data_IF_962648530101
#
_entry.id   IF_962648530101
#
_cell.length_a   1.000
_cell.length_b   1.000
_cell.length_c   1.000
_cell.angle_alpha   90.00
_cell.angle_beta   90.00
_cell.angle_gamma   90.00
#
_symmetry.space_group_name_H-M   'P 1'
#
loop_
_entity.id
_entity.type
_entity.pdbx_description
1 polymer ?
#
# COMPACT_ATOMS: atom_id res chain seq x y z
N UNK A 1 -2.55 -34.40 30.21
CA UNK A 1 -2.96 -34.72 29.36
C UNK A 1 -3.21 -32.92 28.27
N UNK A 2 -2.15 -31.90 28.22
CA UNK A 2 -2.42 -30.92 27.67
C UNK A 2 -2.95 -30.63 26.43
N UNK A 3 -4.36 -29.98 26.22
CA UNK A 3 -4.97 -30.10 24.40
C UNK A 3 -4.67 -29.13 23.81
N UNK A 4 -3.92 -29.29 22.82
CA UNK A 4 -3.86 -28.40 21.91
C UNK A 4 -4.72 -27.23 21.81
N UNK A 5 -4.08 -25.89 22.06
CA UNK A 5 -4.32 -24.76 21.06
C UNK A 5 -3.99 -24.35 19.59
N UNK A 6 -5.10 -24.90 18.88
CA UNK A 6 -5.23 -24.03 17.59
C UNK A 6 -5.00 -23.10 17.24
N UNK A 7 -4.38 -21.84 18.25
CA UNK A 7 -4.29 -20.61 17.46
C UNK A 7 -3.11 -20.65 16.08
N UNK A 8 -4.25 -20.92 14.79
CA UNK A 8 -3.80 -20.60 13.50
C UNK A 8 -2.57 -19.33 13.82
N UNK A 9 -1.00 -19.68 13.71
CA UNK A 9 -0.21 -18.72 13.53
C UNK A 9 -0.84 -17.46 12.65
N UNK A 10 -0.99 -16.30 13.51
CA UNK A 10 -1.35 -15.22 12.74
C UNK A 10 0.34 -15.01 11.95
N UNK A 11 -0.28 -15.33 10.91
CA UNK A 11 0.87 -14.75 9.71
C UNK A 11 1.71 -13.34 10.28
N UNK A 12 2.62 -13.52 11.00
CA UNK A 12 3.61 -12.15 11.36
C UNK A 12 3.90 -11.54 10.41
N UNK A 13 3.69 -10.41 10.09
CA UNK A 13 4.08 -9.59 8.69
C UNK A 13 5.88 -9.38 8.38
N UNK A 14 6.37 -10.15 9.13
CA UNK A 14 7.71 -10.42 9.48
C UNK A 14 7.84 -11.95 8.36
N UNK A 15 6.96 -12.77 8.11
CA UNK A 15 7.28 -14.02 7.02
C UNK A 15 6.47 -13.76 5.64
N UNK A 16 6.60 -11.93 5.36
CA UNK A 16 6.50 -11.83 3.78
C UNK A 16 7.61 -11.98 3.35
N UNK A 17 7.92 -12.93 2.11
CA UNK A 17 8.81 -12.96 1.33
C UNK A 17 9.33 -11.61 0.70
N UNK A 18 10.52 -10.90 1.09
CA UNK A 18 11.13 -10.01 -0.31
C UNK A 18 11.11 -8.27 0.28
N UNK A 19 10.78 -8.62 2.00
CA UNK A 19 10.80 -7.34 2.89
C UNK A 19 12.24 -7.30 3.26
N UNK A 20 12.78 -5.82 3.07
CA UNK A 20 13.92 -5.73 4.23
C UNK A 20 13.63 -5.75 5.74
N UNK A 21 14.34 -6.47 6.56
CA UNK A 21 13.76 -6.89 8.11
C UNK A 21 15.09 -6.10 8.90
N UNK A 22 14.43 -5.27 9.86
CA UNK A 22 15.22 -5.05 11.19
C UNK A 22 15.98 -6.37 11.68
N UNK A 23 16.70 -5.93 12.68
CA UNK A 23 17.72 -6.82 13.26
C UNK A 23 16.48 -7.61 14.46
N UNK A 24 15.63 -6.67 14.69
CA UNK A 24 14.42 -7.28 15.37
C UNK A 24 13.20 -8.01 14.26
N UNK A 25 13.66 -8.22 12.88
CA UNK A 25 12.33 -8.94 12.58
C UNK A 25 11.06 -7.90 11.71
N UNK A 26 11.19 -6.38 12.13
CA UNK A 26 10.01 -5.92 11.45
C UNK A 26 10.58 -5.44 10.85
N UNK A 27 9.71 -4.79 9.84
CA UNK A 27 9.62 -4.33 8.12
C UNK A 27 10.61 -2.91 8.09
N UNK A 28 11.74 -2.54 7.82
CA UNK A 28 12.59 -1.55 7.53
C UNK A 28 11.55 -1.03 6.42
N UNK A 29 10.72 0.36 6.16
CA UNK A 29 10.22 1.49 4.93
C UNK A 29 11.57 2.38 5.04
N UNK A 30 11.97 2.67 4.43
CA UNK A 30 12.51 3.70 3.64
C UNK A 30 11.63 5.17 4.10
N UNK A 31 10.93 5.38 3.44
CA UNK A 31 9.83 6.16 3.72
C UNK A 31 8.97 6.16 4.44
N UNK A 32 7.93 7.02 5.31
CA UNK A 32 6.74 6.63 6.18
C UNK A 32 5.67 6.37 5.29
N UNK A 33 5.68 7.05 3.86
CA UNK A 33 4.22 6.22 3.01
C UNK A 33 4.48 5.22 3.23
N UNK A 34 5.68 4.49 3.26
CA UNK A 34 5.39 2.46 2.49
C UNK A 34 4.70 2.33 3.86
N UNK A 35 5.29 2.43 4.67
CA UNK A 35 4.47 2.12 6.24
C UNK A 35 3.16 2.21 6.06
N UNK A 36 2.78 3.13 5.85
CA UNK A 36 1.02 4.24 5.69
C UNK A 36 0.62 2.55 4.59
N UNK A 37 0.84 2.79 3.00
CA UNK A 37 0.21 1.57 2.39
C UNK A 37 0.37 0.26 2.76
N UNK A 38 1.26 0.07 3.61
CA UNK A 38 1.38 -1.24 3.92
C UNK A 38 0.59 -1.54 5.37
N UNK A 39 0.33 -0.49 6.05
CA UNK A 39 -0.85 -0.60 7.17
C UNK A 39 -2.36 -0.67 6.75
N UNK A 40 -2.50 0.15 5.22
CA UNK A 40 -3.87 0.70 4.91
C UNK A 40 -4.25 -1.26 4.10
N UNK A 41 -3.14 -1.81 3.67
CA UNK A 41 -3.50 -2.84 2.74
C UNK A 41 -3.98 -4.39 4.06
N UNK A 42 -3.12 -4.18 5.17
CA UNK A 42 -2.89 -5.38 5.98
C UNK A 42 -4.73 -5.13 7.13
N UNK A 43 -4.97 -3.82 7.23
CA UNK A 43 -5.91 -3.41 7.63
C UNK A 43 -7.53 -3.92 6.62
N UNK A 44 -7.35 -3.34 4.84
CA UNK A 44 -8.26 -3.84 4.18
C UNK A 44 -8.76 -5.03 4.10
N UNK A 45 -7.51 -6.18 4.32
CA UNK A 45 -6.98 -7.17 4.29
C UNK A 45 -8.08 -7.91 5.40
N UNK A 46 -7.71 -7.31 6.89
CA UNK A 46 -8.77 -7.24 8.20
C UNK A 46 -10.26 -7.98 7.78
N UNK A 47 -10.38 -6.63 7.32
CA UNK A 47 -11.73 -6.18 7.11
C UNK A 47 -12.33 -6.53 5.79
N UNK A 48 -11.75 -8.07 5.11
CA UNK A 48 -12.00 -8.91 4.08
C UNK A 48 -12.58 -8.03 2.88
N UNK A 49 -12.43 -6.49 2.86
CA UNK A 49 -12.04 -6.09 1.44
C UNK A 49 -11.83 -7.10 0.38
N UNK A 50 -10.76 -7.59 0.46
CA UNK A 50 -10.27 -8.91 -0.22
C UNK A 50 -9.29 -9.20 0.09
N UNK A 51 -9.43 -10.60 -0.27
CA UNK A 51 -7.89 -11.82 0.36
C UNK A 51 -6.82 -11.91 -0.10
N UNK A 52 -5.84 -12.64 0.36
CA UNK A 52 -4.54 -12.37 0.47
C UNK A 52 -3.87 -12.97 -0.94
N UNK A 53 -4.93 -14.14 -1.56
CA UNK A 53 -4.84 -14.47 -2.97
C UNK A 53 -5.02 -13.46 -4.27
N UNK A 54 -6.14 -12.46 -4.02
CA UNK A 54 -6.24 -11.70 -4.52
C UNK A 54 -5.23 -10.07 -4.81
N UNK A 55 -5.15 -9.92 -3.21
CA UNK A 55 -3.65 -9.34 -3.17
C UNK A 55 -2.54 -9.70 -4.23
N UNK A 56 -1.88 -10.85 -3.98
CA UNK A 56 -0.89 -10.91 -4.25
C UNK A 56 -1.32 -11.27 -5.92
N UNK A 57 -2.35 -11.38 -6.55
CA UNK A 57 -2.26 -11.28 -7.72
C UNK A 57 -2.65 -9.83 -8.46
N UNK A 58 -3.39 -9.28 -7.95
CA UNK A 58 -3.01 -8.02 -8.13
C UNK A 58 -1.22 -7.44 -8.00
N UNK A 59 -0.83 -7.48 -6.95
CA UNK A 59 0.57 -7.13 -6.77
C UNK A 59 1.64 -7.41 -7.67
N UNK A 60 1.25 -9.10 -8.39
CA UNK A 60 2.04 -9.49 -9.38
C UNK A 60 1.77 -9.00 -10.78
N UNK A 61 0.60 -8.44 -10.67
CA UNK A 61 0.59 -7.97 -12.06
C UNK A 61 1.19 -6.31 -12.79
N UNK A 62 1.42 -5.82 -11.38
CA UNK A 62 1.91 -4.74 -11.16
C UNK A 62 3.37 -4.42 -11.10
N UNK A 63 4.46 -5.58 -10.48
CA UNK A 63 5.42 -5.86 -10.12
C UNK A 63 6.11 -6.18 -12.05
N UNK A 64 5.37 -7.09 -12.57
CA UNK A 64 5.77 -7.59 -13.90
C UNK A 64 5.43 -6.99 -15.03
N UNK A 65 5.02 -5.42 -14.76
CA UNK A 65 4.70 -5.08 -15.82
C UNK A 65 5.98 -4.14 -16.67
N UNK A 66 5.87 -3.73 -17.80
CA UNK A 66 6.98 -3.33 -18.60
C UNK A 66 7.15 -1.84 -18.10
N UNK A 67 8.68 -1.76 -17.93
CA UNK A 67 9.03 -0.36 -17.30
C UNK A 67 9.23 -0.77 -16.26
N UNK A 68 9.68 -2.01 -15.47
CA UNK A 68 9.70 -1.66 -14.33
C UNK A 68 11.12 -1.51 -13.58
N UNK A 69 11.27 -0.99 -12.38
CA UNK A 69 12.77 -1.04 -12.17
C UNK A 69 13.72 -2.18 -11.74
N UNK A 70 14.86 -2.36 -12.36
CA UNK A 70 14.86 -4.11 -12.52
C UNK A 70 16.12 -3.69 -11.21
N UNK A 71 16.22 -2.66 -10.10
CA UNK A 71 17.13 -3.01 -8.88
C UNK A 71 15.55 -3.04 -7.95
N UNK A 72 14.15 -2.75 -8.30
CA UNK A 72 13.16 -3.38 -7.04
C UNK A 72 13.24 -1.70 -6.68
N UNK A 73 13.37 -0.21 -7.36
CA UNK A 73 13.45 0.88 -6.23
C UNK A 73 11.76 1.20 -6.37
N UNK A 74 11.01 0.60 -7.33
CA UNK A 74 9.67 1.23 -7.62
C UNK A 74 8.74 0.16 -7.05
N UNK A 75 9.52 -0.80 -5.67
CA UNK A 75 8.68 -2.16 -5.40
C UNK A 75 7.30 -1.33 -4.62
N UNK A 76 7.51 -0.01 -3.68
CA UNK A 76 6.14 0.15 -3.64
C UNK A 76 5.17 1.19 -4.24
N UNK A 77 5.65 1.97 -5.12
CA UNK A 77 5.17 2.64 -6.38
C UNK A 77 4.18 1.36 -6.86
N UNK A 78 4.32 -0.26 -7.29
CA UNK A 78 3.90 -0.83 -7.61
C UNK A 78 2.91 -1.53 -6.57
N UNK A 79 3.02 -1.62 -5.16
CA UNK A 79 2.15 -2.45 -4.20
C UNK A 79 1.20 -1.38 -4.49
N UNK A 80 1.14 0.22 -3.98
CA UNK A 80 0.10 1.32 -4.08
C UNK A 80 -0.99 1.36 -5.34
N UNK A 81 -0.15 1.15 -6.83
CA UNK A 81 -0.77 0.92 -7.79
C UNK A 81 -1.74 -0.63 -7.86
N UNK A 82 -1.30 -1.34 -7.29
CA UNK A 82 -2.09 -2.71 -6.82
C UNK A 82 -3.29 -2.98 -5.84
N UNK A 83 -3.07 -1.69 -5.06
CA UNK A 83 -4.18 -1.47 -3.72
C UNK A 83 -5.09 -0.61 -4.53
N UNK A 84 -4.69 0.39 -5.40
CA UNK A 84 -5.56 1.29 -6.25
C UNK A 84 -6.49 0.47 -7.01
N UNK A 85 -5.72 -0.57 -7.67
CA UNK A 85 -6.92 -0.99 -9.07
C UNK A 85 -7.81 -2.21 -8.09
N UNK A 86 -7.29 -2.67 -6.94
CA UNK A 86 -8.09 -3.46 -5.88
C UNK A 86 -9.13 -2.85 -5.61
N UNK A 87 -8.86 -1.86 -5.34
CA UNK A 87 -10.32 -0.98 -4.37
C UNK A 87 -11.06 -0.32 -5.55
N UNK A 88 -10.75 -0.12 -6.83
CA UNK A 88 -11.76 0.02 -7.47
C UNK A 88 -12.62 -0.98 -8.16
N UNK A 89 -11.75 -2.05 -8.23
CA UNK A 89 -12.46 -3.65 -8.63
C UNK A 89 -13.42 -4.02 -7.71
N UNK A 90 -13.15 -3.52 -6.06
CA UNK A 90 -14.41 -3.71 -5.33
C UNK A 90 -15.00 -2.61 -4.88
N UNK A 91 -15.31 -1.59 -5.79
CA UNK A 91 -16.11 -0.60 -5.76
C UNK A 91 -15.98 0.12 -4.40
N UNK A 92 -15.04 0.41 -3.49
CA UNK A 92 -14.71 1.04 -2.11
C UNK A 92 -14.35 2.89 -2.76
N UNK A 93 -13.42 2.37 -3.73
CA UNK A 93 -12.96 3.82 -4.24
C UNK A 93 -12.49 3.73 -5.51
N UNK A 94 -13.60 4.20 -6.86
CA UNK A 94 -13.06 4.25 -8.40
C UNK A 94 -11.99 5.13 -8.61
N UNK A 95 -11.35 4.20 -10.06
CA UNK A 95 -10.05 5.09 -10.68
C UNK A 95 -10.72 6.75 -10.58
N UNK A 96 -11.33 7.11 -10.76
CA UNK A 96 -12.07 8.69 -11.17
C UNK A 96 -11.83 9.47 -9.62
N UNK A 97 -12.43 8.72 -8.89
CA UNK A 97 -12.39 9.39 -7.33
C UNK A 97 -10.94 9.56 -6.74
N UNK A 98 -9.84 8.62 -7.04
CA UNK A 98 -8.51 8.47 -6.94
C UNK A 98 -7.79 9.48 -7.56
N UNK A 99 -7.87 9.07 -8.80
CA UNK A 99 -7.52 10.57 -9.78
C UNK A 99 -7.47 12.14 -9.66
N UNK A 100 -8.90 12.20 -9.04
CA UNK A 100 -9.63 13.25 -9.04
C UNK A 100 -8.93 13.50 -7.73
N UNK A 101 -8.50 12.87 -6.43
CA UNK A 101 -7.77 13.33 -5.62
C UNK A 101 -6.72 13.51 -5.44
N UNK A 102 -5.67 12.96 -6.50
CA UNK A 102 -4.36 12.62 -6.72
C UNK A 102 -4.13 14.23 -7.20
N UNK A 103 -4.69 14.36 -7.73
CA UNK A 103 -4.81 15.45 -9.28
C UNK A 103 -4.90 17.19 -7.88
N UNK A 104 -5.79 17.21 -7.35
CA UNK A 104 -6.45 17.80 -6.51
C UNK A 104 -5.44 18.22 -4.77
N UNK A 105 -4.49 16.81 -5.23
CA UNK A 105 -3.49 17.49 -4.02
C UNK A 105 -2.09 17.59 -5.09
N UNK A 106 -1.97 17.28 -5.88
CA UNK A 106 -0.52 18.02 -7.07
C UNK A 106 -1.35 19.80 -6.91
N UNK A 107 -2.31 19.99 -7.47
CA UNK A 107 -2.91 21.47 -7.24
C UNK A 107 -2.71 22.20 -5.54
N UNK A 108 -2.80 21.60 -4.73
CA UNK A 108 -2.56 21.96 -3.72
C UNK A 108 -0.86 22.30 -3.27
N UNK A 109 0.10 21.52 -3.43
CA UNK A 109 0.94 21.55 -3.55
C UNK A 109 1.56 23.06 -4.10
N UNK A 110 1.22 22.51 -5.78
CA UNK A 110 1.99 23.65 -6.67
C UNK A 110 1.29 25.18 -5.86
N UNK A 111 0.03 25.12 -5.14
CA UNK A 111 -1.03 26.53 -5.04
C UNK A 111 -0.12 26.60 -3.60
N UNK A 112 0.47 25.87 -2.63
CA UNK A 112 1.46 26.09 -1.53
C UNK A 112 2.55 27.36 -1.60
N UNK A 113 2.38 28.40 -0.87
CA UNK A 113 4.18 28.66 -0.83
C UNK A 113 4.91 28.32 -0.12
N UNK A 114 6.37 28.20 -0.58
CA UNK A 114 7.46 27.70 0.65
C UNK A 114 7.26 28.07 1.87
N UNK A 115 7.36 26.94 2.65
CA UNK A 115 7.20 27.05 4.26
C UNK A 115 5.59 27.06 4.61
N UNK A 116 5.00 26.93 4.10
CA UNK A 116 3.26 26.64 4.82
C UNK A 116 2.94 25.24 4.50
N UNK A 117 2.28 24.67 5.12
CA UNK A 117 1.64 23.64 4.74
C UNK A 117 0.65 23.53 3.81
N UNK A 118 0.79 21.97 3.31
CA UNK A 118 -0.29 21.87 1.92
C UNK A 118 -1.38 20.96 2.85
N UNK A 119 -2.07 21.79 2.24
CA UNK A 119 -3.65 21.45 2.65
C UNK A 119 -4.30 21.21 1.22
N UNK A 120 -5.85 20.05 0.97
CA UNK A 120 -6.38 20.26 0.24
C UNK A 120 -7.45 21.24 -0.25
N UNK A 121 -7.37 22.57 0.66
CA UNK A 121 -8.12 23.46 0.92
C UNK A 121 -7.39 24.64 0.02
N UNK A 122 -5.81 24.13 -0.46
CA UNK A 122 -5.57 25.06 -1.19
C UNK A 122 -5.40 24.79 -2.46
N UNK A 123 -6.21 23.77 -3.21
CA UNK A 123 -6.23 23.57 -4.36
C UNK A 123 -6.83 24.37 -5.42
N UNK A 124 -7.42 25.10 -4.29
CA UNK A 124 -8.51 26.49 -5.48
C UNK A 124 -10.22 26.24 -4.92
#
# INVERSE_FOLDING_TARGET
MPGRAILSRCETLADTPGLPKSAEGDPVFAEPWQAQAFAMTVRLHEQGVFSWAEWAEALSREVHRPGRAADGADYFDCWVAALSSLLSERGVASEAEQTALSDRWARAAEATPHGKPILLENAG
#
